data_IF_996124897527
#
_entry.id   IF_996124897527
#
_cell.length_a   1.000
_cell.length_b   1.000
_cell.length_c   1.000
_cell.angle_alpha   90.00
_cell.angle_beta   90.00
_cell.angle_gamma   90.00
#
_symmetry.space_group_name_H-M   'P 1'
#
loop_
_entity.id
_entity.type
_entity.pdbx_description
1 polymer ?
#
# COMPACT_ATOMS: atom_id res chain seq x y z
N UNK A 1 -62.48 5.63 3.40
CA UNK A 1 -61.17 4.91 2.41
C UNK A 1 -59.80 4.99 3.63
N UNK A 2 -59.88 3.94 3.87
CA UNK A 2 -58.35 3.57 4.75
C UNK A 2 -57.67 3.11 4.22
N UNK A 3 -56.42 4.26 4.15
CA UNK A 3 -55.11 3.16 2.99
C UNK A 3 -54.66 1.81 4.69
N UNK A 4 -54.72 1.05 3.62
CA UNK A 4 -53.99 -0.23 4.57
C UNK A 4 -52.61 -0.15 3.84
N UNK A 5 -51.46 0.32 5.14
CA UNK A 5 -50.59 0.29 4.70
C UNK A 5 -49.47 -0.68 5.03
N UNK A 6 -49.33 -1.51 4.21
CA UNK A 6 -49.04 -3.10 4.05
C UNK A 6 -47.42 -2.65 4.76
N UNK A 7 -47.25 -3.57 5.60
CA UNK A 7 -45.66 -3.55 6.54
C UNK A 7 -44.90 -4.52 6.40
N UNK A 8 -43.90 -4.23 5.73
CA UNK A 8 -42.80 -5.01 5.32
C UNK A 8 -41.82 -6.00 6.26
N UNK A 9 -41.87 -6.95 5.85
CA UNK A 9 -41.29 -7.99 7.17
C UNK A 9 -40.25 -8.78 6.38
N UNK A 10 -38.74 -8.45 7.33
CA UNK A 10 -37.67 -8.48 6.75
C UNK A 10 -37.29 -10.42 7.08
N UNK A 11 -36.79 -11.01 6.22
CA UNK A 11 -36.64 -11.91 7.12
C UNK A 11 -34.89 -12.68 7.64
N UNK A 12 -34.73 -13.29 7.64
CA UNK A 12 -33.29 -13.51 8.29
C UNK A 12 -31.59 -13.13 7.63
N UNK A 13 -32.03 -12.71 6.33
CA UNK A 13 -31.08 -12.96 5.00
C UNK A 13 -30.05 -13.41 4.87
N UNK A 14 -29.16 -13.07 3.71
CA UNK A 14 -28.18 -14.37 3.91
C UNK A 14 -27.01 -13.10 3.45
N UNK A 15 -25.90 -13.79 4.25
CA UNK A 15 -24.36 -13.41 4.23
C UNK A 15 -23.89 -14.25 3.07
N UNK A 16 -23.34 -13.39 2.00
CA UNK A 16 -22.84 -13.98 0.98
C UNK A 16 -21.29 -13.24 1.42
N UNK A 17 -19.99 -14.27 1.06
CA UNK A 17 -18.15 -14.08 1.36
C UNK A 17 -17.89 -14.71 0.47
N UNK A 18 -16.80 -13.24 -0.25
CA UNK A 18 -16.91 -14.05 -1.72
C UNK A 18 -15.17 -13.91 -1.16
N UNK A 19 -14.95 -14.58 -2.03
CA UNK A 19 -12.80 -14.76 -2.04
C UNK A 19 -12.49 -14.11 -2.70
N UNK A 20 -11.45 -13.06 -3.14
CA UNK A 20 -10.89 -12.80 -4.22
C UNK A 20 -9.76 -13.87 -4.77
N UNK A 21 -9.63 -13.65 -6.29
CA UNK A 21 -8.46 -14.45 -6.46
C UNK A 21 -6.79 -13.58 -6.36
N UNK A 22 -6.01 -14.58 -5.43
CA UNK A 22 -5.25 -13.61 -5.26
C UNK A 22 -3.61 -13.73 -6.21
N UNK A 23 -3.28 -12.84 -6.51
CA UNK A 23 -2.35 -13.43 -7.69
C UNK A 23 -0.84 -13.58 -7.47
N UNK A 24 -0.07 -14.47 -7.10
CA UNK A 24 0.82 -14.86 -6.77
C UNK A 24 1.18 -14.50 -5.33
N UNK A 25 0.28 -15.60 -4.57
CA UNK A 25 0.28 -15.31 -3.09
C UNK A 25 1.69 -15.42 -2.87
N UNK A 26 2.48 -14.63 -1.77
CA UNK A 26 3.52 -14.38 -0.84
C UNK A 26 2.99 -14.65 0.31
N UNK A 27 3.04 -15.83 0.82
CA UNK A 27 2.36 -15.20 2.64
C UNK A 27 3.75 -15.20 3.56
N UNK A 28 3.37 -14.10 4.67
CA UNK A 28 4.47 -13.49 4.74
C UNK A 28 3.80 -13.18 6.15
N UNK A 29 4.46 -12.82 7.39
CA UNK A 29 4.27 -12.61 9.02
C UNK A 29 5.40 -11.00 9.35
N UNK A 30 4.74 -10.28 9.02
CA UNK A 30 5.59 -9.23 9.96
C UNK A 30 4.69 -8.28 11.08
N UNK A 31 6.04 -8.27 12.01
CA UNK A 31 5.78 -7.56 13.48
C UNK A 31 5.45 -6.26 13.40
N UNK A 32 4.78 -5.32 13.80
CA UNK A 32 4.50 -4.32 13.58
C UNK A 32 4.33 -3.79 14.97
N UNK A 33 5.29 -2.33 15.35
CA UNK A 33 5.35 -1.60 16.82
C UNK A 33 4.95 -0.53 16.69
N UNK A 34 4.19 -0.10 18.01
CA UNK A 34 3.91 1.04 18.26
C UNK A 34 5.04 2.24 17.90
N UNK A 35 4.53 3.51 17.57
CA UNK A 35 5.39 4.87 17.63
C UNK A 35 5.89 5.01 18.67
N UNK A 36 4.46 4.66 19.30
CA UNK A 36 4.09 5.95 21.30
C UNK A 36 5.06 4.74 22.08
N UNK A 37 5.39 3.20 21.87
CA UNK A 37 5.07 2.30 23.23
C UNK A 37 5.92 1.17 22.41
N UNK A 38 7.61 0.87 22.56
CA UNK A 38 7.50 -0.05 22.11
C UNK A 38 7.65 -1.75 23.08
N UNK A 39 6.25 -1.20 23.92
CA UNK A 39 6.13 -2.71 24.28
C UNK A 39 4.56 -3.09 23.67
N UNK A 40 4.06 -2.35 22.70
CA UNK A 40 3.00 -3.06 21.86
C UNK A 40 3.51 -3.08 20.61
N UNK A 41 3.27 -4.74 20.26
CA UNK A 41 3.41 -4.98 18.85
C UNK A 41 2.22 -5.92 18.75
N UNK A 42 2.41 -5.90 17.04
CA UNK A 42 0.94 -6.76 16.45
C UNK A 42 1.13 -7.10 15.03
N UNK A 43 1.44 -8.88 15.13
CA UNK A 43 1.63 -9.50 14.09
C UNK A 43 0.86 -9.21 12.87
N UNK A 44 0.95 -8.95 11.59
CA UNK A 44 0.33 -8.77 10.51
C UNK A 44 1.04 -10.17 9.47
N UNK A 45 0.07 -10.69 8.92
CA UNK A 45 -0.36 -11.77 8.37
C UNK A 45 -0.82 -11.77 7.24
N UNK A 46 0.10 -11.85 6.08
CA UNK A 46 -0.63 -10.91 5.14
C UNK A 46 -0.02 -11.50 4.20
N UNK A 47 -0.46 -11.51 2.52
CA UNK A 47 -0.43 -11.50 1.03
C UNK A 47 -0.77 -13.25 0.94
N UNK A 48 -1.38 -13.57 2.04
CA UNK A 48 -1.78 -14.82 1.78
C UNK A 48 -2.96 -15.34 0.61
N UNK A 49 -3.06 -16.69 -0.03
CA UNK A 49 -4.17 -17.23 -0.61
C UNK A 49 -5.33 -17.07 0.00
N UNK A 50 -6.48 -17.08 -0.57
CA UNK A 50 -7.99 -17.49 -0.55
C UNK A 50 -8.39 -18.67 0.24
N UNK A 51 -7.39 -19.57 -0.16
CA UNK A 51 -7.70 -20.88 -0.01
C UNK A 51 -7.04 -20.96 1.78
N UNK A 52 -6.03 -20.39 2.36
CA UNK A 52 -5.69 -19.93 3.32
C UNK A 52 -6.49 -19.89 4.76
N UNK A 53 -7.40 -20.50 5.26
CA UNK A 53 -7.95 -20.42 6.46
C UNK A 53 -7.46 -19.86 7.98
N UNK A 54 -7.46 -18.92 8.39
CA UNK A 54 -7.29 -18.18 9.65
C UNK A 54 -8.44 -18.55 10.63
N UNK A 55 -8.05 -19.78 11.48
CA UNK A 55 -8.98 -19.27 12.72
C UNK A 55 -9.16 -18.25 13.66
N UNK A 56 -10.00 -17.33 13.82
CA UNK A 56 -9.76 -16.45 15.02
C UNK A 56 -9.97 -17.35 16.23
N UNK A 57 -9.09 -17.00 17.38
CA UNK A 57 -9.07 -17.59 18.52
C UNK A 57 -8.93 -16.10 19.48
N UNK A 58 -9.21 -17.02 20.73
CA UNK A 58 -9.46 -15.83 21.93
C UNK A 58 -8.47 -16.30 23.08
N UNK A 59 -7.10 -16.72 22.83
CA UNK A 59 -6.52 -17.56 24.12
C UNK A 59 -6.41 -16.40 25.01
N UNK A 60 -5.62 -17.21 26.51
CA UNK A 60 -5.79 -15.92 27.51
C UNK A 60 -5.15 -14.97 27.33
N UNK A 61 -4.15 -14.88 26.43
CA UNK A 61 -2.68 -14.26 25.76
C UNK A 61 -2.12 -13.90 24.44
N UNK A 62 -3.16 -14.03 23.58
CA UNK A 62 -3.48 -14.05 22.26
C UNK A 62 -4.31 -13.72 21.64
N UNK A 63 -5.14 -12.69 20.69
CA UNK A 63 -6.16 -12.58 20.24
C UNK A 63 -5.84 -12.69 18.49
N UNK A 64 -6.32 -13.32 17.71
CA UNK A 64 -6.10 -13.73 16.54
C UNK A 64 -7.40 -13.34 15.81
N UNK A 65 -7.68 -12.55 15.03
CA UNK A 65 -8.90 -11.86 14.05
C UNK A 65 -8.84 -12.64 12.66
N UNK A 66 -10.11 -12.78 12.38
CA UNK A 66 -10.95 -13.07 10.61
C UNK A 66 -9.66 -13.02 9.88
N UNK A 67 -9.25 -13.41 8.63
CA UNK A 67 -8.70 -12.66 7.38
C UNK A 67 -10.21 -11.71 6.70
N UNK A 68 -9.41 -10.69 6.61
CA UNK A 68 -10.23 -9.58 5.73
C UNK A 68 -8.96 -9.44 4.32
N UNK A 69 -10.04 -8.78 3.25
CA UNK A 69 -8.99 -9.07 2.17
C UNK A 69 -9.27 -7.28 2.18
N UNK A 70 -8.06 -7.04 1.69
CA UNK A 70 -7.92 -5.39 0.72
C UNK A 70 -7.44 -5.70 -0.01
N UNK A 71 -8.37 -4.32 -0.85
CA UNK A 71 -7.96 -3.82 -2.44
C UNK A 71 -7.21 -2.71 -2.74
N UNK A 72 -6.08 -2.52 -3.34
CA UNK A 72 -5.38 -1.55 -3.80
C UNK A 72 -5.60 -1.06 -5.05
N UNK A 73 -6.41 -0.13 -5.54
CA UNK A 73 -6.64 0.17 -6.47
C UNK A 73 -6.03 0.68 -7.13
N UNK A 74 -4.37 1.59 -6.33
CA UNK A 74 -3.43 2.39 -7.44
C UNK A 74 -2.68 1.26 -8.11
N UNK A 75 -2.58 0.16 -7.47
CA UNK A 75 -1.63 -0.61 -8.10
C UNK A 75 -2.43 -2.39 -8.80
N UNK A 76 -3.27 -1.83 -8.88
CA UNK A 76 -4.19 -3.38 -9.00
C UNK A 76 -4.22 -4.51 -8.26
N UNK A 77 -4.05 -4.27 -6.94
CA UNK A 77 -3.34 -5.73 -6.27
C UNK A 77 -4.40 -6.08 -5.39
N UNK A 78 -4.31 -7.35 -4.94
CA UNK A 78 -5.43 -8.12 -4.11
C UNK A 78 -4.28 -8.15 -3.30
N UNK A 79 -5.29 -8.19 -1.73
CA UNK A 79 -3.79 -9.02 -0.39
C UNK A 79 -4.79 -9.73 0.12
N UNK A 80 -4.93 -10.47 1.21
CA UNK A 80 -5.47 -11.13 2.32
C UNK A 80 -4.84 -10.62 3.49
N UNK A 81 -5.47 -10.37 4.43
CA UNK A 81 -4.51 -9.85 6.23
C UNK A 81 -5.21 -10.32 6.76
N UNK A 82 -4.37 -10.90 8.08
CA UNK A 82 -4.63 -11.22 9.54
C UNK A 82 -3.96 -10.38 10.21
N UNK A 83 -4.95 -10.25 11.88
CA UNK A 83 -4.12 -9.84 12.76
C UNK A 83 -4.17 -10.21 14.14
N UNK A 84 -2.99 -10.44 14.97
CA UNK A 84 -2.63 -10.69 16.21
C UNK A 84 -1.81 -10.09 17.22
N UNK A 85 -2.71 -10.05 18.34
CA UNK A 85 -2.10 -9.55 19.36
C UNK A 85 -2.14 -10.10 20.54
N UNK A 86 -1.36 -9.57 21.48
CA UNK A 86 -1.07 -10.15 22.93
C UNK A 86 -1.13 -9.15 23.56
N UNK A 87 -1.25 -9.68 24.73
CA UNK A 87 -0.83 -8.26 26.21
C UNK A 87 0.45 -8.54 26.75
N UNK A 88 0.79 -9.44 26.08
CA UNK A 88 2.64 -9.57 26.55
C UNK A 88 3.70 -8.96 25.66
N UNK A 89 4.31 -8.35 26.56
CA UNK A 89 5.02 -7.48 25.62
C UNK A 89 6.14 -8.36 24.62
N UNK A 90 6.66 -9.72 24.79
CA UNK A 90 7.23 -10.51 23.79
C UNK A 90 5.83 -11.72 23.45
N UNK A 91 5.24 -10.82 22.11
CA UNK A 91 4.81 -11.84 21.59
C UNK A 91 5.90 -11.91 20.04
N UNK A 92 5.99 -13.62 20.36
CA UNK A 92 7.31 -14.33 19.34
C UNK A 92 5.68 -14.13 17.74
N UNK A 93 5.55 -13.09 16.78
CA UNK A 93 5.00 -13.14 15.84
C UNK A 93 5.34 -14.49 14.92
N UNK A 94 7.22 -14.97 15.18
CA UNK A 94 7.56 -16.16 14.79
C UNK A 94 6.72 -17.60 14.53
N UNK A 95 6.00 -17.46 15.61
CA UNK A 95 5.26 -18.73 16.70
C UNK A 95 3.63 -18.24 16.13
N UNK A 96 3.51 -17.26 15.78
CA UNK A 96 1.85 -16.26 15.76
C UNK A 96 1.19 -17.30 14.41
N UNK A 97 1.79 -17.59 13.78
CA UNK A 97 1.73 -18.33 12.17
C UNK A 97 2.92 -18.94 11.44
N UNK A 98 2.65 -19.81 11.32
CA UNK A 98 3.51 -21.00 10.93
C UNK A 98 4.16 -20.54 9.48
N UNK A 99 4.27 -19.04 8.92
CA UNK A 99 5.08 -18.84 7.79
C UNK A 99 6.38 -17.84 8.20
N UNK A 100 7.02 -17.46 7.06
CA UNK A 100 8.17 -16.58 7.15
C UNK A 100 7.53 -15.40 7.94
N UNK A 101 8.66 -15.47 9.01
CA UNK A 101 8.64 -14.10 9.71
C UNK A 101 9.86 -12.82 9.74
N UNK A 102 9.22 -11.81 9.41
CA UNK A 102 9.98 -10.56 9.31
C UNK A 102 9.81 -9.71 10.99
N UNK A 103 11.08 -9.45 11.62
CA UNK A 103 11.39 -9.09 12.24
C UNK A 103 11.25 -7.35 12.12
N UNK A 104 10.95 -6.67 12.71
CA UNK A 104 10.70 -5.23 12.77
C UNK A 104 11.98 -5.08 13.18
N UNK A 105 13.31 -5.48 13.53
CA UNK A 105 14.11 -5.09 14.00
C UNK A 105 15.83 -5.12 12.99
N UNK A 106 15.20 -5.85 12.49
CA UNK A 106 16.20 -6.56 10.96
C UNK A 106 16.83 -5.29 9.83
N UNK A 107 16.05 -4.22 9.95
CA UNK A 107 16.41 -2.95 9.12
C UNK A 107 15.55 -1.64 9.69
N UNK A 108 16.82 -0.77 10.21
CA UNK A 108 16.25 0.55 10.73
C UNK A 108 15.87 1.03 9.49
N UNK A 109 14.63 0.86 9.45
CA UNK A 109 13.52 1.83 8.19
C UNK A 109 13.35 3.54 9.36
N UNK A 110 14.35 4.09 9.18
CA UNK A 110 14.28 5.26 9.19
C UNK A 110 12.80 6.04 8.33
N UNK A 111 11.44 6.03 9.11
CA UNK A 111 10.70 6.45 8.38
C UNK A 111 10.52 7.68 7.76
N UNK A 112 11.54 8.46 8.71
CA UNK A 112 12.00 10.16 8.09
C UNK A 112 13.11 9.99 6.91
N UNK A 113 13.60 8.90 6.29
CA UNK A 113 14.59 8.24 5.13
C UNK A 113 13.57 8.51 4.23
N UNK A 114 12.51 6.96 4.35
CA UNK A 114 11.50 6.59 3.43
C UNK A 114 10.64 7.18 2.90
N UNK A 115 9.81 8.45 4.07
CA UNK A 115 9.48 9.36 3.25
C UNK A 115 10.13 10.65 2.49
N UNK A 116 11.13 10.85 3.06
CA UNK A 116 12.11 11.78 1.96
C UNK A 116 12.09 10.86 0.59
N UNK A 117 12.36 9.86 0.58
CA UNK A 117 12.13 8.68 -0.80
C UNK A 117 10.99 8.84 -1.82
N UNK A 118 10.34 9.30 -0.76
CA UNK A 118 8.81 9.41 -1.60
C UNK A 118 8.18 10.41 -1.75
N UNK A 119 8.71 11.79 -0.75
CA UNK A 119 8.65 12.96 -1.17
C UNK A 119 8.92 13.33 -2.66
N UNK A 120 7.82 13.15 -3.67
CA UNK A 120 7.93 13.79 -4.93
C UNK A 120 8.81 15.25 -4.67
N UNK A 121 10.15 14.75 -5.20
CA UNK A 121 11.17 15.99 -4.98
C UNK A 121 10.24 17.55 -6.15
N UNK A 122 10.02 18.19 -4.87
CA UNK A 122 9.44 19.64 -6.06
C UNK A 122 10.77 20.15 -6.49
N UNK A 123 11.77 20.34 -6.12
CA UNK A 123 12.90 20.34 -6.39
C UNK A 123 13.48 19.80 -7.00
N UNK A 124 13.11 18.80 -8.18
CA UNK A 124 13.72 18.56 -9.65
C UNK A 124 12.97 20.02 -10.12
N UNK A 125 13.57 20.78 -10.23
CA UNK A 125 13.05 22.25 -10.19
C UNK A 125 12.41 22.48 -11.86
N UNK A 126 10.93 22.35 -12.32
CA UNK A 126 10.90 22.16 -13.14
C UNK A 126 11.18 23.54 -14.08
N UNK A 127 11.19 24.70 -13.29
CA UNK A 127 11.79 25.66 -13.78
C UNK A 127 12.96 25.46 -14.02
N UNK A 128 14.23 24.94 -13.34
CA UNK A 128 15.45 25.00 -13.90
C UNK A 128 15.50 23.73 -15.69
N UNK A 129 14.63 23.09 -15.37
CA UNK A 129 14.40 21.89 -16.43
C UNK A 129 13.39 22.71 -18.27
N UNK A 130 12.78 23.77 -17.60
CA UNK A 130 12.05 25.00 -18.65
C UNK A 130 13.24 25.56 -19.11
N UNK A 131 14.08 26.18 -18.20
CA UNK A 131 15.42 27.23 -18.31
C UNK A 131 16.20 26.23 -19.40
N UNK A 132 16.55 24.94 -19.23
CA UNK A 132 17.13 24.25 -20.12
C UNK A 132 16.57 23.82 -21.74
N UNK A 133 15.19 23.73 -21.41
CA UNK A 133 14.46 23.89 -22.66
C UNK A 133 13.99 24.96 -23.39
N UNK A 134 14.41 25.72 -22.72
CA UNK A 134 14.12 27.42 -23.37
C UNK A 134 15.31 27.56 -24.16
N UNK A 135 16.47 27.54 -23.40
CA UNK A 135 17.73 27.23 -23.78
C UNK A 135 18.07 26.64 -25.11
N UNK A 136 17.79 25.26 -25.71
CA UNK A 136 18.24 24.73 -26.77
C UNK A 136 17.27 25.36 -27.42
N UNK A 137 16.12 25.24 -27.08
CA UNK A 137 15.16 26.35 -28.34
C UNK A 137 15.69 27.34 -28.99
N UNK A 138 15.77 28.45 -28.17
CA UNK A 138 16.62 29.86 -28.51
C UNK A 138 18.06 29.45 -29.17
N UNK A 139 18.55 28.22 -29.25
CA UNK A 139 19.72 28.24 -29.85
C UNK A 139 19.34 27.62 -31.37
N UNK A 140 18.48 26.37 -31.50
CA UNK A 140 18.00 26.38 -32.55
C UNK A 140 17.01 27.01 -33.51
N UNK A 141 16.56 28.42 -32.66
CA UNK A 141 15.96 29.63 -33.55
C UNK A 141 16.29 30.39 -34.31
N UNK A 142 17.86 30.66 -33.90
CA UNK A 142 19.23 31.60 -33.74
C UNK A 142 19.78 30.86 -34.94
N UNK A 143 20.70 29.63 -34.54
CA UNK A 143 21.06 29.10 -35.64
C UNK A 143 20.26 28.83 -36.87
N UNK A 144 19.17 28.66 -36.68
CA UNK A 144 17.77 28.47 -38.64
C UNK A 144 17.77 29.78 -38.73
N UNK A 145 17.44 31.09 -38.66
CA UNK A 145 17.65 32.04 -38.87
C UNK A 145 18.90 32.89 -39.32
N UNK A 146 20.02 32.13 -38.61
CA UNK A 146 21.34 32.18 -39.33
C UNK A 146 21.50 32.09 -40.80
N UNK A 147 21.31 30.34 -40.19
CA UNK A 147 21.57 29.40 -41.94
C UNK A 147 20.38 29.98 -42.99
N UNK A 148 19.50 30.53 -42.43
CA UNK A 148 18.31 30.96 -43.77
C UNK A 148 18.75 32.20 -44.46
N UNK A 149 19.18 33.06 -43.36
CA UNK A 149 20.08 34.42 -44.16
C UNK A 149 21.30 34.07 -44.96
N UNK A 150 22.23 33.08 -44.50
CA UNK A 150 23.22 32.70 -45.16
C UNK A 150 22.90 31.86 -46.34
N UNK A 151 22.01 31.19 -46.46
CA UNK A 151 21.73 30.91 -47.63
C UNK A 151 20.86 31.52 -48.85
N UNK A 152 19.83 32.74 -48.20
CA UNK A 152 19.66 33.69 -49.26
C UNK A 152 20.79 34.83 -49.90
N UNK A 153 21.88 34.63 -49.05
CA UNK A 153 23.01 35.93 -49.23
C UNK A 153 23.73 34.69 -50.62
N UNK A 154 23.67 32.96 -50.44
CA UNK A 154 24.51 32.22 -51.17
C UNK A 154 23.60 31.98 -52.59
N UNK A 155 23.12 32.63 -53.01
CA UNK A 155 21.70 32.69 -54.18
C UNK A 155 22.25 33.91 -54.87
#
# INVERSE_FOLDING_TARGET
MGSSGQKVVFGQGTRLTIHPAIQNPDPAVYQLKSPESSNISVCLFTDFDSEINVEPSTESNMTRLKSTSLDMKTMDSKSNGALAWSNSFDLGCNSTFNYTFHSSSEFPCDANVVEKGFETDMNLNFYNLLVIVLRITFLKVVGFNLLMTLRLWSS
#
